data_IF_392867938949
#
_entry.id   IF_392867938949
#
_cell.length_a   1.000
_cell.length_b   1.000
_cell.length_c   1.000
_cell.angle_alpha   90.00
_cell.angle_beta   90.00
_cell.angle_gamma   90.00
#
_symmetry.space_group_name_H-M   'P 1'
#
loop_
_entity.id
_entity.type
_entity.pdbx_description
1 polymer ?
#
# COMPACT_ATOMS: atom_id res chain seq x y z
N UNK A 1 23.53 -16.34 -1.48
CA UNK A 1 23.51 -15.13 -2.08
C UNK A 1 23.21 -14.47 -3.19
N UNK A 2 21.64 -14.07 -3.57
CA UNK A 2 20.73 -13.84 -4.61
C UNK A 2 20.20 -12.92 -4.30
N UNK A 3 19.21 -12.43 -3.05
CA UNK A 3 18.70 -11.34 -2.51
C UNK A 3 19.59 -10.03 -2.82
N UNK A 4 20.62 -9.96 -2.29
CA UNK A 4 21.18 -8.72 -3.07
C UNK A 4 21.42 -8.14 -4.24
N UNK A 5 20.86 -9.12 -5.02
CA UNK A 5 21.33 -8.30 -6.77
C UNK A 5 19.66 -7.55 -7.00
N UNK A 6 18.88 -8.30 -6.17
CA UNK A 6 17.24 -7.23 -6.44
C UNK A 6 17.77 -5.83 -5.77
N UNK A 7 18.31 -5.77 -5.12
CA UNK A 7 18.77 -4.50 -4.15
C UNK A 7 19.77 -3.96 -4.61
N UNK A 8 20.67 -3.94 -5.49
CA UNK A 8 21.28 -2.75 -6.38
C UNK A 8 21.11 -1.23 -6.57
N UNK A 9 22.02 -0.08 -5.50
CA UNK A 9 21.29 0.81 -5.83
C UNK A 9 21.08 1.74 -7.27
N UNK A 10 20.71 0.84 -8.30
CA UNK A 10 19.72 1.64 -9.24
C UNK A 10 18.84 2.09 -8.38
N UNK A 11 19.17 3.66 -8.14
CA UNK A 11 18.36 4.76 -7.28
C UNK A 11 17.19 4.51 -7.78
N UNK A 12 16.29 3.70 -7.03
CA UNK A 12 14.83 2.96 -7.31
C UNK A 12 14.47 4.36 -8.17
N UNK A 13 13.88 3.67 -9.85
CA UNK A 13 12.85 4.90 -10.09
C UNK A 13 11.98 4.98 -9.41
N UNK A 14 11.70 6.01 -8.63
CA UNK A 14 11.46 6.97 -7.26
C UNK A 14 9.77 6.05 -7.18
N UNK A 15 9.08 5.04 -7.24
CA UNK A 15 7.68 4.87 -8.08
C UNK A 15 6.75 5.62 -7.16
N UNK A 16 7.02 5.73 -5.98
CA UNK A 16 6.21 6.38 -5.01
C UNK A 16 6.31 8.03 -5.58
N UNK A 17 7.58 8.61 -6.24
CA UNK A 17 7.12 10.03 -6.62
C UNK A 17 6.17 10.03 -8.17
N UNK A 18 5.97 8.79 -8.70
CA UNK A 18 5.39 8.56 -9.80
C UNK A 18 4.10 8.33 -9.42
N UNK A 19 3.63 8.10 -8.23
CA UNK A 19 2.35 7.88 -8.18
C UNK A 19 1.59 9.51 -7.70
N UNK A 20 2.88 9.74 -6.98
CA UNK A 20 2.28 11.34 -6.55
C UNK A 20 2.18 12.85 -7.93
N UNK A 21 2.53 12.08 -9.56
CA UNK A 21 2.86 13.13 -10.26
C UNK A 21 2.06 13.35 -10.94
N UNK A 22 1.47 14.44 -10.83
CA UNK A 22 -0.45 15.25 -11.95
C UNK A 22 0.35 16.24 -12.88
N UNK A 23 1.31 15.99 -13.55
CA UNK A 23 1.68 17.03 -14.72
C UNK A 23 2.71 16.15 -15.58
N UNK A 24 1.61 16.19 -17.03
CA UNK A 24 2.08 15.20 -17.80
C UNK A 24 3.73 15.46 -18.31
N UNK A 25 4.43 16.96 -17.83
CA UNK A 25 5.65 17.28 -18.13
C UNK A 25 6.67 16.49 -18.05
N UNK A 26 5.89 16.25 -15.80
CA UNK A 26 7.17 15.65 -14.82
C UNK A 26 7.27 14.36 -14.98
N UNK A 27 5.74 13.91 -15.71
CA UNK A 27 5.66 12.50 -16.05
C UNK A 27 6.69 12.20 -17.21
N UNK A 28 6.55 12.96 -18.34
CA UNK A 28 7.40 12.64 -19.27
C UNK A 28 8.92 12.76 -18.99
N UNK A 29 9.46 13.52 -18.26
CA UNK A 29 10.56 14.19 -17.74
C UNK A 29 11.14 12.85 -17.16
N UNK A 30 10.28 12.47 -16.10
CA UNK A 30 11.13 10.99 -14.96
C UNK A 30 11.05 9.73 -15.94
N UNK A 31 9.98 9.51 -16.93
CA UNK A 31 10.12 8.19 -18.34
C UNK A 31 11.16 8.50 -18.63
N UNK A 32 11.58 9.49 -19.21
CA UNK A 32 12.95 10.08 -19.88
C UNK A 32 13.96 9.83 -19.37
N UNK A 33 14.12 10.32 -18.07
CA UNK A 33 15.72 9.87 -17.25
C UNK A 33 15.68 8.43 -17.35
N UNK A 34 14.30 8.05 -17.01
CA UNK A 34 14.22 6.52 -16.85
C UNK A 34 14.73 5.85 -17.66
N UNK A 35 14.42 5.94 -18.63
CA UNK A 35 14.77 5.35 -20.21
C UNK A 35 13.97 3.88 -19.89
N UNK A 36 14.54 3.05 -21.03
CA UNK A 36 13.89 1.94 -21.27
C UNK A 36 14.07 0.64 -20.08
N UNK A 37 15.36 0.79 -19.98
CA UNK A 37 15.55 -0.45 -18.81
C UNK A 37 15.40 0.02 -17.44
N UNK A 38 14.99 1.78 -17.42
CA UNK A 38 14.43 2.07 -16.11
C UNK A 38 12.48 1.83 -16.09
N UNK A 39 11.99 2.17 -17.31
CA UNK A 39 10.54 1.90 -17.40
C UNK A 39 10.14 0.42 -17.24
N UNK A 40 11.16 -0.94 -17.98
CA UNK A 40 10.36 -2.25 -17.22
C UNK A 40 11.07 -3.00 -16.37
N UNK A 41 11.50 -2.23 -15.61
CA UNK A 41 11.73 -2.06 -13.77
C UNK A 41 10.68 -1.85 -13.09
N UNK A 42 10.00 -0.84 -13.41
CA UNK A 42 8.65 0.14 -12.82
C UNK A 42 7.63 -0.88 -12.93
N UNK A 43 8.01 -1.76 -14.60
CA UNK A 43 6.61 -1.83 -14.97
C UNK A 43 6.68 -3.64 -14.05
N UNK A 44 7.84 -4.23 -13.88
CA UNK A 44 8.18 -5.40 -13.16
C UNK A 44 7.86 -5.07 -11.38
N UNK A 45 7.87 -3.64 -10.90
CA UNK A 45 7.57 -3.33 -10.01
C UNK A 45 5.80 -3.23 -9.68
N UNK A 46 5.30 -2.35 -10.48
CA UNK A 46 3.76 -2.70 -10.35
C UNK A 46 3.15 -3.80 -10.69
N UNK A 47 3.77 -4.79 -11.62
CA UNK A 47 3.34 -6.07 -11.45
C UNK A 47 3.24 -7.17 -10.47
N UNK A 48 4.65 -6.42 -9.29
CA UNK A 48 4.77 -7.28 -8.15
C UNK A 48 3.56 -6.52 -7.59
N UNK A 49 3.38 -5.37 -7.21
CA UNK A 49 2.45 -4.84 -6.56
C UNK A 49 1.06 -5.71 -6.54
N UNK A 50 0.44 -6.46 -7.50
CA UNK A 50 -0.63 -6.70 -7.67
C UNK A 50 -0.70 -8.33 -6.78
N UNK A 51 0.23 -8.77 -6.58
CA UNK A 51 0.63 -9.59 -5.39
C UNK A 51 0.36 -9.09 -4.41
N UNK A 52 1.79 -8.20 -4.12
CA UNK A 52 1.72 -7.53 -2.65
C UNK A 52 0.57 -6.71 -2.21
N UNK A 53 -0.11 -6.41 -2.73
CA UNK A 53 -1.86 -5.82 -1.81
C UNK A 53 -2.46 -6.93 -1.81
N UNK A 54 -2.60 -8.24 -2.15
CA UNK A 54 -3.01 -9.08 -1.66
C UNK A 54 -2.63 -9.74 -0.47
N UNK A 55 -1.71 -9.74 -0.08
CA UNK A 55 -0.87 -10.08 1.14
C UNK A 55 -0.65 -9.09 1.93
N UNK A 56 -0.94 -7.38 1.97
CA UNK A 56 -0.69 -6.65 2.27
C UNK A 56 -2.24 -7.03 3.31
N UNK A 57 -3.23 -6.45 2.29
CA UNK A 57 -4.44 -6.74 2.66
C UNK A 57 -4.40 -7.69 3.71
N UNK A 58 -4.69 -8.77 3.63
CA UNK A 58 -4.67 -10.20 3.88
C UNK A 58 -4.20 -9.99 5.70
N UNK A 59 -2.80 -9.42 5.64
CA UNK A 59 -2.09 -9.57 6.80
C UNK A 59 -2.44 -8.38 7.76
N UNK A 60 -2.81 -6.98 7.39
CA UNK A 60 -3.45 -6.05 8.13
C UNK A 60 -4.74 -6.49 8.53
N UNK A 61 -6.00 -7.04 7.36
CA UNK A 61 -7.07 -7.74 8.03
C UNK A 61 -7.26 -8.41 9.27
N UNK A 62 -5.79 -9.58 8.95
CA UNK A 62 -5.74 -10.49 10.00
C UNK A 62 -5.51 -9.65 11.37
N UNK A 63 -4.29 -8.84 10.91
CA UNK A 63 -4.19 -7.67 12.48
C UNK A 63 -5.19 -7.16 13.32
N UNK A 64 -6.32 -6.80 12.30
CA UNK A 64 -7.76 -5.73 12.64
C UNK A 64 -8.67 -6.86 13.75
N UNK A 65 -8.34 -8.61 13.00
CA UNK A 65 -9.41 -9.35 13.62
C UNK A 65 -8.64 -9.86 14.73
N UNK A 66 -6.88 -9.46 14.94
CA UNK A 66 -6.14 -10.21 15.87
C UNK A 66 -6.83 -9.36 17.00
N UNK A 67 -6.72 -7.58 16.74
CA UNK A 67 -7.43 -6.61 17.60
C UNK A 67 -8.97 -6.91 18.59
N UNK A 68 -9.64 -7.69 17.23
CA UNK A 68 -10.26 -7.89 17.83
C UNK A 68 -11.02 -8.65 18.76
N UNK A 69 -10.15 -9.74 18.65
CA UNK A 69 -10.20 -11.52 19.81
C UNK A 69 -9.43 -10.67 20.92
N UNK A 70 -8.26 -10.38 21.24
CA UNK A 70 -8.02 -9.60 22.09
C UNK A 70 -8.77 -8.24 22.81
N UNK A 71 -9.64 -7.79 22.72
CA UNK A 71 -10.57 -7.21 23.26
C UNK A 71 -11.79 -7.21 23.19
N UNK A 72 -12.77 -6.19 23.81
CA UNK A 72 -13.96 -6.07 23.94
C UNK A 72 -14.60 -4.90 23.49
N UNK A 73 -15.99 -4.84 23.48
CA UNK A 73 -16.56 -3.60 23.19
C UNK A 73 -16.37 -2.75 21.89
N UNK A 74 -15.63 -1.37 21.67
CA UNK A 74 -15.51 -0.51 20.85
C UNK A 74 -13.99 -0.93 19.94
N UNK A 75 -13.01 -1.61 20.91
CA UNK A 75 -11.92 -1.81 19.88
C UNK A 75 -12.40 -2.73 19.19
N UNK A 76 -12.95 -4.25 19.78
CA UNK A 76 -13.57 -5.31 19.01
C UNK A 76 -14.28 -4.54 17.56
N UNK A 77 -15.42 -3.95 18.34
CA UNK A 77 -16.35 -3.97 16.64
C UNK A 77 -15.51 -2.66 15.43
N UNK A 78 -14.50 -2.04 16.08
CA UNK A 78 -13.78 -1.19 15.55
C UNK A 78 -12.67 -2.26 14.63
N UNK A 79 -12.24 -3.04 15.15
CA UNK A 79 -10.98 -4.26 14.77
C UNK A 79 -12.00 -5.37 13.40
N UNK A 80 -13.16 -5.69 13.38
CA UNK A 80 -13.69 -6.31 12.39
C UNK A 80 -14.27 -5.15 11.28
N UNK A 81 -14.44 -3.89 11.65
CA UNK A 81 -14.95 -3.09 10.72
C UNK A 81 -13.45 -2.41 9.95
N UNK A 82 -12.37 -2.62 10.52
CA UNK A 82 -11.44 -2.32 10.14
C UNK A 82 -10.99 -3.66 9.13
N UNK A 83 -11.10 -4.36 9.50
CA UNK A 83 -10.67 -5.41 8.67
C UNK A 83 -11.15 -5.46 7.55
N UNK A 84 -12.44 -5.06 7.05
CA UNK A 84 -13.24 -4.90 5.87
C UNK A 84 -12.79 -3.52 5.19
N UNK A 85 -12.65 -2.24 5.84
CA UNK A 85 -12.59 -1.35 5.12
C UNK A 85 -10.94 -1.36 4.14
N UNK A 86 -10.05 -1.95 5.18
CA UNK A 86 -8.82 -1.98 4.32
C UNK A 86 -8.54 -2.50 2.75
N UNK A 87 -9.67 -3.01 2.25
CA UNK A 87 -9.85 -3.79 0.88
C UNK A 87 -10.00 -3.21 0.38
N UNK A 88 -10.78 -1.24 1.09
CA UNK A 88 -11.21 -0.26 0.15
C UNK A 88 -9.45 0.46 -0.05
N UNK A 89 -8.72 0.07 0.25
CA UNK A 89 -7.65 0.94 0.28
C UNK A 89 -7.00 0.10 -0.99
N UNK A 90 -7.09 -1.31 -0.88
CA UNK A 90 -6.72 -2.60 -2.15
C UNK A 90 -7.22 -2.22 -3.28
N UNK A 91 -8.93 -1.84 -3.08
CA UNK A 91 -9.34 -1.43 -4.64
C UNK A 91 -8.82 -0.32 -4.79
N UNK A 92 -8.31 1.04 -4.00
CA UNK A 92 -7.68 1.88 -4.88
C UNK A 92 -5.97 1.90 -5.27
N UNK A 93 -5.58 1.07 -4.78
CA UNK A 93 -3.79 0.14 -4.95
C UNK A 93 -4.15 0.18 -6.60
N UNK A 94 -4.99 -1.08 -6.72
CA UNK A 94 -5.35 -1.73 -7.58
C UNK A 94 -5.65 -0.19 -8.80
N UNK A 95 -6.30 0.33 -8.56
CA UNK A 95 -6.87 1.29 -9.69
C UNK A 95 -5.85 1.96 -10.11
N UNK A 96 -5.12 2.37 -9.10
CA UNK A 96 -3.33 3.39 -8.93
C UNK A 96 -2.58 2.37 -9.88
N UNK A 97 -2.03 1.56 -9.41
CA UNK A 97 -1.08 0.45 -10.86
C UNK A 97 -1.83 0.10 -11.49
N UNK A 98 -3.28 0.08 -12.10
CA UNK A 98 -3.34 -0.16 -13.68
C UNK A 98 -3.18 1.35 -13.86
N UNK A 99 -3.59 2.57 -13.57
CA UNK A 99 -3.59 3.49 -14.38
C UNK A 99 -1.99 4.17 -14.45
N UNK A 100 -1.01 3.97 -13.50
CA UNK A 100 0.23 4.04 -13.85
C UNK A 100 0.96 2.83 -14.98
N UNK A 101 0.28 1.98 -15.02
CA UNK A 101 0.68 0.65 -16.35
C UNK A 101 0.70 1.44 -17.43
N UNK A 102 -1.21 2.29 -18.05
CA UNK A 102 -1.18 2.86 -18.69
C UNK A 102 -0.81 4.19 -19.11
N UNK A 103 0.05 4.73 -18.03
CA UNK A 103 0.47 5.94 -18.41
C UNK A 103 2.10 5.38 -18.35
N UNK A 104 2.97 4.36 -18.71
CA UNK A 104 4.04 4.08 -19.19
C UNK A 104 3.59 3.75 -20.63
N UNK A 105 2.58 3.86 -21.23
CA UNK A 105 2.97 3.54 -22.83
C UNK A 105 2.19 4.62 -23.30
N UNK A 106 1.56 5.45 -22.57
CA UNK A 106 1.20 6.98 -23.02
C UNK A 106 0.36 8.21 -22.09
N UNK A 107 1.41 8.67 -21.68
CA UNK A 107 1.17 9.53 -20.57
C UNK A 107 0.10 10.52 -20.44
N UNK A 108 -0.77 10.38 -19.58
CA UNK A 108 -1.89 11.03 -19.94
C UNK A 108 -2.14 11.76 -18.36
N UNK A 109 -2.81 12.99 -18.33
CA UNK A 109 -3.15 13.40 -17.23
C UNK A 109 -4.21 13.43 -16.11
N UNK A 110 -5.12 12.52 -16.92
CA UNK A 110 -6.22 11.90 -16.14
C UNK A 110 -5.89 10.91 -15.26
N UNK A 111 -4.81 9.69 -16.09
CA UNK A 111 -4.52 8.44 -15.45
C UNK A 111 -3.37 9.20 -14.41
N UNK A 112 -2.56 10.01 -14.53
CA UNK A 112 -2.08 10.82 -13.17
C UNK A 112 -2.72 11.18 -12.33
N UNK A 113 -3.57 11.73 -12.63
CA UNK A 113 -4.75 12.49 -11.61
C UNK A 113 -5.66 11.28 -10.53
N UNK A 114 -5.86 10.41 -11.50
CA UNK A 114 -6.80 9.36 -11.16
C UNK A 114 -5.33 8.60 -9.87
N UNK A 115 -4.15 7.86 -10.51
CA UNK A 115 -3.20 7.36 -9.92
C UNK A 115 -2.41 8.54 -8.36
N UNK A 116 -2.43 9.66 -8.28
CA UNK A 116 -2.54 10.20 -7.06
C UNK A 116 -4.14 10.20 -5.99
N UNK A 117 -4.74 10.41 -6.72
CA UNK A 117 -5.77 10.38 -5.80
C UNK A 117 -5.83 8.98 -4.95
N UNK A 118 -5.64 7.74 -5.79
CA UNK A 118 -6.07 6.68 -5.12
C UNK A 118 -4.67 6.38 -4.79
N UNK A 119 -3.28 6.74 -4.93
CA UNK A 119 -2.61 6.75 -3.98
C UNK A 119 -2.33 7.76 -2.78
N UNK A 120 -3.01 8.62 -2.73
CA UNK A 120 -3.53 9.49 -1.35
C UNK A 120 -4.18 8.68 -0.52
N UNK A 121 -4.67 7.98 -0.82
CA UNK A 121 -6.06 7.24 -0.49
C UNK A 121 -5.73 5.94 0.16
N UNK A 122 -5.15 5.11 -0.09
CA UNK A 122 -4.62 3.64 -0.31
C UNK A 122 -3.49 4.26 0.99
N UNK A 123 -2.74 5.84 1.32
CA UNK A 123 -1.77 5.75 1.77
C UNK A 123 -1.91 6.66 3.37
N UNK A 124 -3.27 6.80 3.36
CA UNK A 124 -3.79 7.35 4.36
C UNK A 124 -4.29 6.26 5.22
N UNK A 125 -5.55 5.48 4.26
CA UNK A 125 -6.23 3.95 5.21
C UNK A 125 -5.30 2.91 5.38
N UNK A 126 -4.30 2.40 4.71
CA UNK A 126 -3.33 1.75 5.13
C UNK A 126 -2.71 2.26 6.25
N UNK A 127 -2.18 3.59 6.48
CA UNK A 127 -1.18 3.86 7.47
C UNK A 127 -2.02 4.13 9.07
N UNK A 128 -3.39 4.59 8.98
CA UNK A 128 -4.52 4.63 10.06
C UNK A 128 -4.52 2.99 10.32
N UNK A 129 -4.56 2.32 9.69
CA UNK A 129 -5.32 1.13 9.71
C UNK A 129 -4.23 0.39 10.91
N UNK A 130 -2.87 0.21 9.87
CA UNK A 130 -1.58 -0.29 10.57
C UNK A 130 -1.49 0.64 12.08
N UNK A 131 -1.99 1.77 12.35
CA UNK A 131 -1.65 2.38 14.09
C UNK A 131 -2.60 1.92 14.71
N UNK A 132 -3.74 1.66 13.99
CA UNK A 132 -4.69 1.17 14.81
C UNK A 132 -4.56 -0.03 15.35
N UNK A 133 -3.79 -1.16 14.51
CA UNK A 133 -3.42 -2.61 15.11
C UNK A 133 -2.51 -2.83 15.99
N UNK A 134 -0.86 -2.03 15.93
CA UNK A 134 -0.33 -1.55 16.69
C UNK A 134 -0.93 -1.55 17.97
N UNK A 135 -1.95 -0.26 18.12
CA UNK A 135 -2.33 0.67 19.46
C UNK A 135 -3.18 -0.71 20.30
N UNK A 136 -4.29 -1.26 19.71
CA UNK A 136 -5.19 -2.34 19.88
C UNK A 136 -4.44 -3.51 20.27
N UNK A 137 -3.69 -3.92 19.33
CA UNK A 137 -3.12 -5.00 20.27
C UNK A 137 -2.25 -5.38 20.75
N UNK A 138 -1.11 -4.09 21.33
CA UNK A 138 -1.13 -3.56 22.47
C UNK A 138 -1.58 -3.62 23.68
N UNK A 139 -2.49 -2.86 23.70
CA UNK A 139 -3.82 -2.72 24.79
C UNK A 139 -4.07 -4.22 25.13
N UNK A 140 -4.70 -4.53 24.02
CA UNK A 140 -5.28 -6.26 23.90
C UNK A 140 -4.16 -6.99 25.05
N UNK A 141 -3.08 -7.22 24.52
CA UNK A 141 -1.60 -7.90 24.93
C UNK A 141 -1.84 -7.92 26.34
N UNK A 142 -1.34 -6.61 26.26
CA UNK A 142 -1.42 -6.07 28.24
C UNK A 142 -2.79 -6.40 29.33
N UNK A 143 -3.67 -6.31 28.39
CA UNK A 143 -4.79 -6.92 29.32
C UNK A 143 -5.11 -8.58 29.39
N UNK A 144 -4.56 -9.39 28.71
CA UNK A 144 -4.35 -10.41 28.72
C UNK A 144 -3.17 -10.58 29.54
N UNK A 145 -2.34 -10.29 29.61
CA UNK A 145 -1.54 -10.72 30.86
C UNK A 145 -1.77 -10.02 32.00
N UNK A 146 -2.68 -8.89 32.33
CA UNK A 146 -2.73 -8.80 33.77
C UNK A 146 -3.74 -9.48 34.50
N UNK A 147 -5.40 -9.71 33.17
CA UNK A 147 -6.05 -10.73 33.66
C UNK A 147 -5.72 -12.07 33.75
N UNK A 148 -4.72 -12.84 33.06
CA UNK A 148 -4.88 -14.10 33.18
C UNK A 148 -6.01 -14.82 32.25
N UNK A 149 -6.67 -14.27 31.94
CA UNK A 149 -7.77 -14.67 31.22
C UNK A 149 -7.48 -14.43 29.87
N UNK A 150 -7.40 -15.01 28.74
CA UNK A 150 -7.68 -15.21 27.25
C UNK A 150 -9.10 -14.37 26.96
#
# INVERSE_FOLDING_TARGET
MGWMLLMRPVTPPDIVKFEFIRTVGAASGMLAAWGEAGIEKVRLSLYLDFVFLILYCQTISLGCRLVASLNAGVFANAGLLFSRLIWIAGACDLVENIALLLTLQKVNGTLLELAFWMAGIKFVWVGITILFVMVGAGAGVSRVFLTGRP
#
